data_IF_072024841710
#
_entry.id   IF_072024841710
#
_cell.length_a   1.000
_cell.length_b   1.000
_cell.length_c   1.000
_cell.angle_alpha   90.00
_cell.angle_beta   90.00
_cell.angle_gamma   90.00
#
_symmetry.space_group_name_H-M   'P 1'
#
loop_
_entity.id
_entity.type
_entity.pdbx_description
1 polymer ?
#
# COMPACT_ATOMS: atom_id res chain seq x y z
N UNK A 1 8.43 -21.09 40.39
CA UNK A 1 6.83 -19.95 40.22
C UNK A 1 8.21 -19.11 39.48
N UNK A 2 8.88 -19.13 38.71
CA UNK A 2 9.95 -18.32 37.82
C UNK A 2 9.25 -17.70 36.49
N UNK A 3 8.84 -19.43 35.75
CA UNK A 3 8.18 -18.90 34.48
C UNK A 3 7.30 -18.68 33.81
N UNK A 4 6.15 -18.39 35.07
CA UNK A 4 4.95 -17.53 34.17
C UNK A 4 5.23 -15.96 33.90
N UNK A 5 6.19 -15.54 34.61
CA UNK A 5 6.82 -13.68 34.32
C UNK A 5 7.33 -13.56 33.41
N UNK A 6 7.86 -14.47 32.34
CA UNK A 6 8.45 -14.46 30.91
C UNK A 6 7.21 -14.67 30.04
N UNK A 7 6.54 -15.19 30.27
CA UNK A 7 5.75 -15.09 29.17
C UNK A 7 4.50 -13.64 29.11
N UNK A 8 4.41 -12.66 29.68
CA UNK A 8 3.77 -11.90 29.95
C UNK A 8 4.05 -10.77 29.08
N UNK A 9 5.10 -10.37 29.38
CA UNK A 9 6.46 -9.38 28.68
C UNK A 9 6.55 -10.00 26.95
N UNK A 10 6.59 -11.23 26.49
CA UNK A 10 6.39 -10.93 25.18
C UNK A 10 4.97 -11.09 24.65
N UNK A 11 3.94 -11.02 25.52
CA UNK A 11 2.72 -10.12 24.43
C UNK A 11 2.22 -8.68 24.84
N UNK A 12 3.05 -8.40 25.17
CA UNK A 12 2.30 -6.97 25.44
C UNK A 12 3.37 -6.19 24.27
N UNK A 13 4.28 -6.90 23.38
CA UNK A 13 4.82 -6.04 21.97
C UNK A 13 4.27 -6.33 20.97
N UNK A 14 3.37 -6.85 20.70
CA UNK A 14 2.70 -7.33 19.16
C UNK A 14 1.50 -6.62 19.19
N UNK A 15 0.83 -5.45 19.51
CA UNK A 15 0.66 -4.36 19.38
C UNK A 15 0.97 -2.72 19.04
N UNK A 16 1.94 -3.12 17.94
CA UNK A 16 2.25 -2.68 17.02
C UNK A 16 1.33 -2.68 15.94
N UNK A 17 -0.09 -1.83 15.13
CA UNK A 17 -0.93 -1.57 14.52
C UNK A 17 -0.07 -1.62 13.72
N UNK A 18 0.13 -2.12 12.30
CA UNK A 18 0.77 -2.17 11.41
C UNK A 18 0.41 -1.08 10.36
N UNK A 19 0.59 0.12 10.12
CA UNK A 19 0.59 1.09 9.37
C UNK A 19 0.89 0.78 8.24
N UNK A 20 0.07 0.50 7.35
CA UNK A 20 -0.22 0.42 5.53
C UNK A 20 1.19 1.26 5.11
N UNK A 21 2.56 0.79 4.36
CA UNK A 21 2.73 1.55 3.79
C UNK A 21 2.60 1.49 2.11
N UNK A 22 2.67 2.73 1.98
CA UNK A 22 2.39 3.17 0.26
C UNK A 22 3.84 4.00 -0.43
N UNK A 23 4.20 3.70 -2.17
CA UNK A 23 4.61 4.92 -2.66
C UNK A 23 3.78 5.93 -2.48
N UNK A 24 5.16 6.57 -2.36
CA UNK A 24 4.39 8.06 -2.63
C UNK A 24 5.34 8.89 -3.92
N UNK A 25 4.59 9.27 -5.55
CA UNK A 25 5.18 9.87 -6.08
C UNK A 25 3.89 10.87 -7.05
N UNK A 26 4.93 11.74 -7.38
CA UNK A 26 4.33 12.65 -8.20
C UNK A 26 5.46 13.17 -9.56
N UNK A 27 5.24 12.69 -10.74
CA UNK A 27 5.74 12.72 -11.85
C UNK A 27 5.00 13.37 -12.93
N UNK A 28 5.60 14.47 -13.97
CA UNK A 28 5.04 14.53 -14.84
C UNK A 28 5.24 14.17 -16.37
N UNK A 29 6.11 12.49 -15.79
CA UNK A 29 6.18 11.21 -17.17
C UNK A 29 5.47 10.08 -16.38
N UNK A 30 4.48 9.29 -17.41
CA UNK A 30 3.57 8.45 -17.28
C UNK A 30 4.47 7.10 -16.55
N UNK A 31 5.78 7.16 -16.87
CA UNK A 31 6.36 6.29 -16.74
C UNK A 31 8.00 6.86 -15.03
N UNK A 32 7.14 8.22 -14.85
CA UNK A 32 7.66 8.81 -13.51
C UNK A 32 7.88 7.76 -12.36
N UNK A 33 6.51 7.28 -11.72
CA UNK A 33 6.34 6.36 -10.72
C UNK A 33 7.01 5.20 -10.66
N UNK A 34 7.55 4.68 -11.55
CA UNK A 34 8.07 2.95 -11.16
C UNK A 34 8.98 3.06 -10.14
N UNK A 35 9.02 1.85 -10.20
CA UNK A 35 10.21 0.95 -9.12
C UNK A 35 11.43 1.58 -9.24
N UNK A 36 12.08 1.64 -8.42
CA UNK A 36 13.36 2.12 -8.55
C UNK A 36 13.42 3.61 -9.11
N UNK A 37 12.60 4.37 -9.35
CA UNK A 37 12.43 5.66 -9.81
C UNK A 37 12.84 6.60 -8.37
N UNK A 38 13.93 7.59 -8.87
CA UNK A 38 14.21 8.55 -7.48
C UNK A 38 13.03 9.42 -7.67
N UNK A 39 11.90 9.45 -8.23
CA UNK A 39 10.51 10.19 -8.11
C UNK A 39 9.75 9.25 -6.67
N UNK A 40 9.69 7.93 -6.62
CA UNK A 40 9.73 6.92 -6.02
C UNK A 40 9.44 6.70 -4.28
N UNK A 41 9.17 7.49 -3.31
CA UNK A 41 9.52 7.41 -2.46
C UNK A 41 8.40 6.36 -1.02
N UNK A 42 8.88 6.06 -0.67
CA UNK A 42 8.11 4.95 0.84
C UNK A 42 7.45 5.97 1.57
N UNK A 43 6.38 5.70 2.02
CA UNK A 43 5.58 6.74 3.48
C UNK A 43 4.56 5.39 3.69
N UNK A 44 4.85 6.00 4.79
CA UNK A 44 4.00 5.49 5.92
C UNK A 44 2.66 5.82 6.19
N UNK A 45 1.76 5.37 5.90
CA UNK A 45 0.28 5.66 5.90
C UNK A 45 0.53 5.98 7.38
N UNK A 46 -0.89 6.94 7.64
CA UNK A 46 -1.46 7.35 9.18
C UNK A 46 -1.82 6.30 9.82
N UNK A 47 -1.91 6.21 11.38
CA UNK A 47 -2.20 5.13 12.20
C UNK A 47 -3.89 4.50 11.46
N UNK A 48 -3.80 3.84 11.85
CA UNK A 48 -5.72 3.22 11.40
C UNK A 48 -6.57 3.87 11.92
N UNK A 49 -7.96 4.29 11.66
CA UNK A 49 -8.76 4.83 11.92
C UNK A 49 -10.26 3.76 12.16
N UNK A 50 -10.96 3.50 13.60
CA UNK A 50 -12.10 2.91 13.43
C UNK A 50 -13.08 2.91 12.16
N UNK A 51 -13.28 4.59 11.82
CA UNK A 51 -14.50 4.82 11.13
C UNK A 51 -13.64 5.04 9.10
N UNK A 52 -12.31 4.95 8.94
CA UNK A 52 -11.92 4.54 7.75
C UNK A 52 -10.91 3.61 7.62
N UNK A 53 -11.37 3.50 6.39
CA UNK A 53 -9.66 2.67 5.85
C UNK A 53 -8.82 3.13 5.40
N UNK A 54 -7.80 2.68 5.15
CA UNK A 54 -6.44 3.50 4.51
C UNK A 54 -6.43 2.49 3.37
N UNK A 55 -5.63 2.80 2.40
CA UNK A 55 -5.30 2.14 0.92
C UNK A 55 -4.24 2.72 0.02
N UNK A 56 -3.21 2.11 -0.83
CA UNK A 56 -2.70 2.85 -1.66
C UNK A 56 -3.14 3.18 -2.80
N UNK A 57 -2.82 4.35 -3.50
CA UNK A 57 -3.39 4.71 -4.55
C UNK A 57 -2.36 5.03 -5.51
N UNK A 58 -2.93 4.60 -6.95
CA UNK A 58 -2.16 4.77 -8.17
C UNK A 58 -2.89 6.15 -8.73
N UNK A 59 -2.69 7.46 -9.04
CA UNK A 59 -3.79 8.48 -10.19
C UNK A 59 -2.70 8.58 -11.44
N UNK A 60 -3.27 8.38 -13.00
CA UNK A 60 -3.00 8.71 -13.99
C UNK A 60 -3.94 10.36 -14.11
N UNK A 61 -3.43 11.20 -14.39
CA UNK A 61 -4.10 12.80 -14.25
C UNK A 61 -3.94 13.33 -15.36
N UNK A 62 -4.65 14.26 -16.02
CA UNK A 62 -4.35 15.22 -16.69
C UNK A 62 -4.17 16.58 -16.01
N UNK A 63 -3.15 17.64 -15.63
CA UNK A 63 -2.97 18.76 -15.25
C UNK A 63 -3.26 19.86 -16.19
N UNK A 64 -4.84 20.05 -15.71
CA UNK A 64 -5.47 21.56 -17.02
C UNK A 64 -4.70 22.37 -17.09
N UNK A 65 -3.80 23.01 -15.53
CA UNK A 65 -3.20 23.98 -15.60
C UNK A 65 -1.93 23.93 -16.25
N UNK A 66 -1.31 22.94 -16.34
CA UNK A 66 -0.31 22.43 -16.94
C UNK A 66 -0.60 21.83 -18.50
N UNK A 67 -1.67 21.42 -18.62
CA UNK A 67 -1.53 20.64 -19.81
C UNK A 67 -0.78 19.55 -20.25
N UNK A 68 -0.65 18.93 -19.24
CA UNK A 68 0.50 18.17 -19.02
C UNK A 68 -0.40 16.53 -18.78
N UNK A 69 0.15 15.25 -18.88
CA UNK A 69 -0.17 14.23 -17.83
C UNK A 69 0.52 13.92 -17.18
N UNK A 70 0.10 13.78 -15.62
CA UNK A 70 1.09 13.69 -14.70
C UNK A 70 0.63 12.37 -14.10
N UNK A 71 1.68 11.53 -13.01
CA UNK A 71 1.14 10.28 -12.21
C UNK A 71 1.27 10.40 -11.02
N UNK A 72 0.36 10.35 -10.59
CA UNK A 72 0.41 10.43 -8.62
C UNK A 72 0.53 9.25 -7.81
N UNK A 73 0.94 8.80 -6.80
CA UNK A 73 1.02 7.79 -6.00
C UNK A 73 1.25 8.39 -4.58
N UNK A 74 -0.07 7.64 -3.58
CA UNK A 74 0.06 8.09 -2.22
C UNK A 74 -0.80 6.94 -1.24
N UNK A 75 -0.92 7.47 -0.20
CA UNK A 75 -1.81 7.05 0.67
C UNK A 75 -3.31 8.16 0.75
N UNK A 76 -4.25 6.86 0.47
CA UNK A 76 -5.28 8.04 0.87
C UNK A 76 -6.63 7.11 1.94
N UNK A 77 -7.57 7.71 2.52
CA UNK A 77 -8.67 6.84 3.23
C UNK A 77 -9.98 7.11 2.50
N UNK A 78 -10.59 6.51 2.83
CA UNK A 78 -12.46 5.78 2.32
C UNK A 78 -13.18 5.43 4.08
N UNK A 79 -14.34 6.20 4.12
CA UNK A 79 -14.84 5.68 5.11
C UNK A 79 -15.00 4.14 4.97
N UNK A 80 -15.44 3.45 5.85
CA UNK A 80 -15.06 1.99 5.78
C UNK A 80 -16.55 1.25 4.98
N UNK A 81 -17.40 1.92 5.13
CA UNK A 81 -18.67 1.44 4.10
C UNK A 81 -18.54 1.54 2.99
N UNK A 82 -17.34 1.80 2.24
CA UNK A 82 -17.06 2.38 1.20
C UNK A 82 -16.41 1.37 0.66
N UNK A 83 -16.72 0.61 -0.25
CA UNK A 83 -16.59 -0.02 -0.86
C UNK A 83 -15.27 -0.11 -2.02
N UNK A 84 -14.34 -1.01 -1.67
CA UNK A 84 -13.09 -0.42 -2.43
C UNK A 84 -12.39 -1.48 -3.09
N UNK A 85 -13.41 -1.04 -4.20
CA UNK A 85 -13.03 -1.73 -5.66
C UNK A 85 -11.79 -1.49 -6.26
N UNK A 86 -11.28 -2.39 -7.14
CA UNK A 86 -10.40 -2.12 -8.00
C UNK A 86 -9.95 -1.05 -8.74
N UNK A 87 -11.25 -0.60 -9.51
CA UNK A 87 -11.50 0.26 -9.99
C UNK A 87 -12.57 1.05 -9.62
N UNK A 88 -12.22 2.35 -8.44
CA UNK A 88 -12.84 3.28 -7.98
C UNK A 88 -13.21 4.18 -8.93
N UNK A 89 -13.95 4.05 -9.37
CA UNK A 89 -14.66 5.11 -10.51
C UNK A 89 -14.50 6.88 -10.06
N UNK A 90 -14.43 6.90 -8.91
CA UNK A 90 -14.49 7.95 -7.81
C UNK A 90 -13.08 8.35 -7.39
N UNK A 91 -12.01 8.03 -7.83
CA UNK A 91 -11.19 8.90 -7.53
C UNK A 91 -11.44 10.60 -7.38
N UNK A 92 -11.93 11.53 -6.11
CA UNK A 92 -12.17 12.55 -6.34
C UNK A 92 -11.44 13.14 -6.92
N UNK A 93 -11.77 14.54 -8.06
CA UNK A 93 -10.84 15.29 -8.56
C UNK A 93 -11.07 16.63 -7.68
N UNK A 94 -9.81 17.44 -7.45
CA UNK A 94 -10.01 18.24 -6.84
C UNK A 94 -9.55 19.89 -7.71
N UNK A 95 -10.30 19.64 -8.78
CA UNK A 95 -10.48 20.66 -9.65
C UNK A 95 -9.40 21.06 -10.72
N UNK A 96 -8.32 20.71 -10.43
CA UNK A 96 -7.17 20.61 -10.88
C UNK A 96 -6.94 20.20 -12.13
N UNK A 97 -6.78 18.74 -11.17
CA UNK A 97 -6.47 17.42 -12.21
C UNK A 97 -7.72 16.69 -12.84
N UNK A 98 -7.96 16.12 -13.98
CA UNK A 98 -8.82 15.45 -14.88
C UNK A 98 -8.15 14.13 -14.45
N UNK A 99 -8.73 13.13 -13.85
CA UNK A 99 -8.89 11.66 -13.63
C UNK A 99 -8.88 11.01 -14.80
N UNK A 100 -7.53 10.53 -15.21
CA UNK A 100 -7.88 8.99 -16.70
C UNK A 100 -7.98 7.91 -16.11
N UNK A 101 -7.16 7.27 -15.09
CA UNK A 101 -7.32 6.21 -14.73
C UNK A 101 -7.26 6.42 -12.75
N UNK A 102 -7.21 4.90 -12.60
CA UNK A 102 -7.58 5.08 -11.15
C UNK A 102 -7.40 3.83 -10.60
N UNK A 103 -6.26 3.22 -9.92
CA UNK A 103 -5.93 2.11 -9.40
C UNK A 103 -5.64 1.59 -7.82
N UNK A 104 -6.36 0.97 -7.09
CA UNK A 104 -6.49 0.73 -5.34
C UNK A 104 -5.81 -0.18 -5.20
N UNK A 105 -5.23 -0.31 -3.83
CA UNK A 105 -4.30 -1.65 -3.46
C UNK A 105 -4.55 -1.77 -1.96
N UNK A 106 -5.00 -2.24 -1.30
CA UNK A 106 -4.71 -2.80 0.28
C UNK A 106 -3.37 -3.01 0.79
N UNK A 107 -2.71 -3.78 -0.49
CA UNK A 107 -1.24 -4.17 0.20
C UNK A 107 0.19 -3.38 0.32
N UNK A 108 0.78 -3.62 1.12
CA UNK A 108 2.10 -2.92 1.32
C UNK A 108 2.98 -2.79 -0.31
N UNK A 109 3.39 -1.10 -0.59
CA UNK A 109 4.48 -0.97 -1.41
C UNK A 109 3.54 -1.27 -3.01
N UNK A 110 2.43 -1.57 -3.57
CA UNK A 110 1.57 -1.84 -4.43
C UNK A 110 1.18 -0.75 -5.56
N UNK A 111 1.67 0.36 -4.92
CA UNK A 111 0.69 1.51 -5.88
C UNK A 111 2.20 2.43 -6.47
N UNK A 112 2.79 1.49 -7.51
CA UNK A 112 3.79 1.81 -8.40
C UNK A 112 3.41 2.14 -10.03
N UNK A 113 3.91 2.27 -11.04
CA UNK A 113 3.34 2.14 -12.54
C UNK A 113 4.29 0.74 -12.84
N UNK A 114 3.10 -0.53 -13.00
CA UNK A 114 4.20 -1.61 -13.23
C UNK A 114 4.54 -1.58 -15.27
N UNK A 115 5.91 -1.33 -15.41
CA UNK A 115 6.12 -1.64 -16.87
C UNK A 115 6.27 -2.47 -17.13
N UNK A 116 5.71 -4.08 -16.47
CA UNK A 116 6.01 -5.36 -16.87
C UNK A 116 5.36 -6.24 -15.72
N UNK A 117 3.71 -6.79 -15.93
CA UNK A 117 3.34 -8.46 -14.89
C UNK A 117 4.70 -8.97 -14.44
N UNK A 118 4.74 -9.85 -13.46
CA UNK A 118 3.59 -10.35 -12.47
C UNK A 118 3.97 -10.46 -11.04
N UNK A 119 3.21 -10.44 -9.99
CA UNK A 119 3.51 -11.54 -8.87
C UNK A 119 4.60 -12.04 -8.19
N UNK A 120 5.31 -11.63 -7.40
CA UNK A 120 6.39 -12.09 -6.51
C UNK A 120 5.59 -12.20 -5.81
N UNK A 121 4.78 -13.74 -5.37
CA UNK A 121 4.23 -14.52 -4.47
C UNK A 121 5.28 -15.23 -3.25
N UNK A 122 5.39 -14.61 -2.72
CA UNK A 122 6.18 -15.03 -1.06
C UNK A 122 6.15 -16.22 -0.88
N UNK A 123 7.02 -17.29 -1.43
CA UNK A 123 7.11 -18.94 -1.06
C UNK A 123 8.05 -18.97 0.56
N UNK A 124 7.97 -17.80 0.87
CA UNK A 124 9.10 -18.16 2.49
C UNK A 124 7.85 -18.66 3.52
N UNK A 125 6.93 -18.72 3.38
CA UNK A 125 6.01 -19.33 4.74
C UNK A 125 6.11 -20.97 4.67
N UNK A 126 5.68 -21.66 3.27
CA UNK A 126 5.81 -22.74 3.24
C UNK A 126 7.23 -23.72 3.58
N UNK A 127 8.06 -23.10 3.35
CA UNK A 127 9.56 -24.30 4.06
C UNK A 127 9.86 -24.07 5.38
N UNK A 128 9.17 -23.25 6.21
CA UNK A 128 9.55 -23.10 7.80
C UNK A 128 8.17 -24.20 8.46
N UNK A 129 7.20 -24.33 7.89
CA UNK A 129 6.02 -25.19 8.45
C UNK A 129 6.94 -27.23 7.93
N UNK A 130 7.06 -26.69 6.81
CA UNK A 130 8.06 -27.97 6.42
C UNK A 130 9.14 -28.43 7.57
N UNK A 131 10.09 -27.87 7.53
CA UNK A 131 11.22 -28.13 8.75
C UNK A 131 10.45 -28.64 9.50
N UNK A 132 9.68 -27.73 10.68
CA UNK A 132 9.37 -27.79 11.53
C UNK A 132 8.11 -28.97 11.90
N UNK A 133 8.02 -29.81 10.92
CA UNK A 133 7.01 -31.20 10.97
C UNK A 133 7.90 -32.37 10.94
N UNK A 134 8.85 -31.61 10.43
CA UNK A 134 10.46 -32.96 10.33
C UNK A 134 11.23 -33.02 11.65
N UNK A 135 10.89 -32.03 12.01
CA UNK A 135 11.79 -31.99 13.57
C UNK A 135 10.77 -32.42 14.76
N UNK A 136 9.32 -32.23 14.78
CA UNK A 136 8.61 -33.29 15.93
C UNK A 136 8.10 -34.49 15.33
N UNK A 137 8.53 -35.03 14.73
CA UNK A 137 8.30 -36.39 14.28
C UNK A 137 9.90 -37.50 14.69
#
# INVERSE_FOLDING_TARGET
MATFRYLIVIFVCIQSGYALKCYKCNSQTMDGCKKGSQNLQETTCSLEHPDFNQFCLLKFVYDEQQNKDNVLSGCETAPKSTSLNKNITQCQTDGRYRVKECIVCDSELCNYTNSGSSIETSILCAASLFILSKLLS
#
